data_IF_814420488730
#
_entry.id   IF_814420488730
#
_cell.length_a   1.000
_cell.length_b   1.000
_cell.length_c   1.000
_cell.angle_alpha   90.00
_cell.angle_beta   90.00
_cell.angle_gamma   90.00
#
_symmetry.space_group_name_H-M   'P 1'
#
loop_
_entity.id
_entity.type
_entity.pdbx_description
1 polymer ?
#
# COMPACT_ATOMS: atom_id res chain seq x y z
N UNK A 1 7.11 0.24 -20.31
CA UNK A 1 6.62 -0.92 -21.34
C UNK A 1 6.50 -2.06 -20.54
N UNK A 2 5.50 -2.87 -21.24
CA UNK A 2 4.98 -3.95 -20.60
C UNK A 2 5.88 -4.68 -19.53
N UNK A 3 7.02 -5.13 -20.60
CA UNK A 3 8.04 -5.57 -19.45
C UNK A 3 8.83 -5.04 -18.14
N UNK A 4 8.64 -3.82 -18.13
CA UNK A 4 8.54 -3.28 -16.61
C UNK A 4 7.43 -3.10 -15.85
N UNK A 5 6.37 -3.54 -16.41
CA UNK A 5 5.42 -3.67 -15.40
C UNK A 5 4.90 -5.13 -15.09
N UNK A 6 5.36 -5.91 -16.06
CA UNK A 6 4.96 -7.10 -15.38
C UNK A 6 6.38 -7.68 -14.43
N UNK A 7 7.18 -7.37 -15.11
CA UNK A 7 8.42 -7.17 -13.41
C UNK A 7 7.63 -6.73 -12.10
N UNK A 8 7.40 -5.38 -12.23
CA UNK A 8 7.18 -5.12 -11.06
C UNK A 8 6.01 -6.01 -10.65
N UNK A 9 5.11 -6.49 -11.33
CA UNK A 9 3.51 -7.05 -10.65
C UNK A 9 4.06 -8.37 -9.87
N UNK A 10 5.11 -9.38 -10.84
CA UNK A 10 6.06 -10.82 -10.49
C UNK A 10 6.83 -10.34 -8.58
N UNK A 11 7.34 -8.70 -8.75
CA UNK A 11 7.88 -8.83 -7.39
C UNK A 11 6.79 -8.32 -6.14
N UNK A 12 5.85 -7.66 -6.99
CA UNK A 12 5.12 -7.36 -5.60
C UNK A 12 4.31 -8.20 -5.06
N UNK A 13 3.97 -9.01 -6.36
CA UNK A 13 3.41 -11.03 -5.66
C UNK A 13 4.21 -11.86 -4.82
N UNK A 14 4.80 -11.43 -5.62
CA UNK A 14 6.18 -12.37 -4.86
C UNK A 14 6.46 -11.86 -2.99
N UNK A 15 6.55 -10.75 -2.92
CA UNK A 15 6.23 -10.21 -1.15
C UNK A 15 5.16 -10.55 -0.48
N UNK A 16 3.78 -10.37 -1.25
CA UNK A 16 2.89 -10.76 -1.18
C UNK A 16 2.82 -12.41 -0.64
N UNK A 17 3.31 -12.99 -1.38
CA UNK A 17 3.47 -14.47 -1.17
C UNK A 17 4.17 -14.79 0.27
N UNK A 18 5.35 -14.20 0.40
CA UNK A 18 5.87 -14.43 1.88
C UNK A 18 4.98 -13.74 3.03
N UNK A 19 4.38 -13.29 2.78
CA UNK A 19 3.01 -12.67 4.30
C UNK A 19 2.08 -13.84 3.49
N UNK A 20 1.95 -14.50 2.96
CA UNK A 20 0.68 -14.96 2.97
C UNK A 20 0.43 -16.18 3.61
N UNK A 21 -0.29 -16.68 4.24
CA UNK A 21 -0.86 -18.09 5.05
C UNK A 21 -1.96 -18.81 4.65
N UNK A 22 -2.61 -18.00 3.74
CA UNK A 22 -4.14 -18.21 3.52
C UNK A 22 -4.86 -17.05 4.31
N UNK A 23 -5.55 -16.47 3.80
CA UNK A 23 -7.06 -15.99 4.52
C UNK A 23 -7.48 -16.66 4.92
N UNK A 24 -7.64 -16.59 6.61
CA UNK A 24 -9.07 -16.68 7.34
C UNK A 24 -10.27 -16.08 6.52
N UNK A 25 -11.15 -16.94 5.80
CA UNK A 25 -12.83 -16.30 5.55
C UNK A 25 -13.95 -16.92 6.39
N UNK A 26 -14.28 -15.63 6.56
CA UNK A 26 -15.52 -15.97 7.80
C UNK A 26 -17.09 -15.99 6.79
N UNK A 27 -17.57 -17.18 7.28
CA UNK A 27 -18.85 -18.02 6.57
C UNK A 27 -20.29 -17.16 7.64
N UNK A 28 -21.48 -17.09 6.42
CA UNK A 28 -22.49 -17.23 7.14
C UNK A 28 -23.39 -17.65 6.22
N UNK A 29 -24.39 -18.63 7.11
CA UNK A 29 -25.28 -19.05 6.41
C UNK A 29 -25.83 -19.87 7.73
N UNK A 30 -27.64 -19.58 7.20
CA UNK A 30 -28.84 -20.42 8.16
C UNK A 30 -28.95 -21.53 8.01
N UNK A 31 -28.82 -22.60 7.09
CA UNK A 31 -28.67 -24.24 7.04
C UNK A 31 -27.26 -24.94 8.29
N UNK A 32 -27.39 -25.05 9.33
CA UNK A 32 -26.46 -25.66 9.52
C UNK A 32 -25.72 -26.36 8.87
N UNK A 33 -26.44 -27.34 7.98
CA UNK A 33 -25.51 -28.33 6.98
C UNK A 33 -24.51 -27.73 6.61
N UNK A 34 -24.64 -26.46 6.02
CA UNK A 34 -23.61 -25.67 5.46
C UNK A 34 -22.23 -25.31 6.33
N UNK A 35 -22.57 -25.63 7.38
CA UNK A 35 -21.38 -25.11 8.39
C UNK A 35 -20.15 -26.65 8.28
N UNK A 36 -19.20 -25.87 7.79
CA UNK A 36 -17.60 -27.25 7.17
C UNK A 36 -17.00 -27.52 8.64
N UNK A 37 -17.09 -29.32 8.60
CA UNK A 37 -16.78 -29.72 9.53
C UNK A 37 -15.44 -29.66 10.12
N UNK A 38 -14.57 -29.21 9.61
CA UNK A 38 -12.97 -28.39 10.25
C UNK A 38 -13.40 -26.94 9.97
N UNK A 39 -14.81 -26.51 10.49
CA UNK A 39 -14.46 -25.26 10.86
C UNK A 39 -13.82 -24.82 12.07
N UNK A 40 -13.50 -23.80 12.27
CA UNK A 40 -12.66 -23.07 13.89
C UNK A 40 -13.98 -22.19 14.16
N UNK A 41 -14.08 -22.02 15.43
CA UNK A 41 -14.64 -20.99 15.89
C UNK A 41 -16.31 -20.65 15.11
N UNK A 42 -17.22 -21.51 15.29
CA UNK A 42 -18.88 -21.77 14.88
C UNK A 42 -19.41 -21.50 16.04
N UNK A 43 -20.05 -20.20 16.32
CA UNK A 43 -21.05 -19.48 16.61
C UNK A 43 -22.08 -19.00 15.76
N UNK A 44 -22.95 -19.16 16.98
CA UNK A 44 -24.67 -18.93 16.62
C UNK A 44 -24.90 -17.35 16.98
N UNK A 45 -25.30 -16.67 15.76
CA UNK A 45 -25.58 -15.52 16.14
C UNK A 45 -27.19 -15.18 15.38
N UNK A 46 -28.17 -15.35 16.10
CA UNK A 46 -29.77 -15.59 16.32
C UNK A 46 -29.50 -16.74 15.85
N UNK A 47 -30.58 -16.21 14.40
CA UNK A 47 -30.66 -17.63 13.65
C UNK A 47 -29.67 -18.11 12.25
N UNK A 48 -28.49 -17.75 12.42
CA UNK A 48 -27.09 -17.54 11.68
C UNK A 48 -25.92 -18.23 12.31
N UNK A 49 -25.61 -18.91 11.34
CA UNK A 49 -24.46 -19.58 11.77
C UNK A 49 -23.37 -18.88 11.59
N UNK A 50 -22.45 -18.57 12.26
CA UNK A 50 -21.10 -17.79 11.50
C UNK A 50 -19.49 -18.91 12.14
N UNK A 51 -19.06 -19.15 10.89
CA UNK A 51 -17.64 -19.87 11.17
C UNK A 51 -16.62 -19.53 10.58
N UNK A 52 -15.30 -19.78 11.07
CA UNK A 52 -14.29 -19.38 10.16
C UNK A 52 -13.49 -20.25 9.60
N UNK A 53 -12.87 -20.91 8.59
CA UNK A 53 -12.04 -21.69 7.44
C UNK A 53 -10.62 -21.09 7.53
N UNK A 54 -9.97 -21.72 8.17
CA UNK A 54 -8.57 -21.26 7.23
C UNK A 54 -8.22 -22.59 5.85
N UNK A 55 -8.40 -21.78 4.78
CA UNK A 55 -7.75 -22.67 3.62
C UNK A 55 -6.85 -23.40 3.74
N UNK A 56 -6.69 -24.91 3.45
CA UNK A 56 -5.23 -25.51 3.64
C UNK A 56 -4.76 -25.25 2.53
N UNK A 57 -3.68 -24.03 3.00
CA UNK A 57 -2.78 -24.16 2.41
C UNK A 57 -1.72 -24.90 1.10
N UNK A 58 -2.13 -25.11 -0.15
CA UNK A 58 -1.17 -25.91 -0.50
C UNK A 58 0.30 -25.94 -0.47
N UNK A 59 0.64 -27.56 -0.13
CA UNK A 59 2.19 -27.20 0.84
C UNK A 59 3.14 -26.60 -0.15
N UNK A 60 2.85 -26.55 -1.42
CA UNK A 60 3.82 -26.09 -2.39
C UNK A 60 4.00 -24.44 -2.36
N UNK A 61 3.15 -23.78 -2.13
CA UNK A 61 2.43 -22.08 -1.54
C UNK A 61 3.33 -22.01 -0.06
N UNK A 62 3.12 -23.36 0.87
CA UNK A 62 3.47 -22.85 1.94
C UNK A 62 5.78 -23.01 2.37
N UNK A 63 6.25 -23.54 1.13
CA UNK A 63 7.57 -23.32 0.67
C UNK A 63 7.77 -21.79 0.85
N UNK A 64 7.13 -20.90 0.49
CA UNK A 64 7.70 -19.44 0.11
C UNK A 64 6.82 -18.51 1.06
N UNK A 65 6.42 -19.00 2.41
CA UNK A 65 6.03 -18.61 3.81
C UNK A 65 7.43 -18.18 4.08
N UNK A 66 7.19 -16.48 4.71
CA UNK A 66 8.49 -15.80 4.66
C UNK A 66 8.11 -14.56 5.10
N UNK A 67 7.72 -14.72 6.46
CA UNK A 67 7.39 -13.86 7.48
C UNK A 67 8.15 -12.67 7.28
N UNK A 68 9.26 -12.87 8.02
CA UNK A 68 10.12 -12.10 8.56
C UNK A 68 10.97 -11.17 7.08
N UNK A 69 10.96 -12.25 6.13
CA UNK A 69 11.12 -11.09 4.93
C UNK A 69 10.28 -10.29 4.41
N UNK A 70 8.78 -10.86 4.13
CA UNK A 70 7.79 -9.48 4.51
C UNK A 70 7.62 -8.53 4.90
N UNK A 71 8.16 -8.58 6.62
CA UNK A 71 8.13 -8.03 7.43
C UNK A 71 9.51 -6.76 7.42
N UNK A 72 10.32 -7.20 6.93
CA UNK A 72 11.75 -6.19 6.74
C UNK A 72 11.46 -5.29 5.57
N UNK A 73 10.99 -6.07 3.96
CA UNK A 73 10.59 -5.33 3.15
C UNK A 73 9.42 -3.84 3.81
N UNK A 74 8.47 -4.19 4.43
CA UNK A 74 7.63 -3.84 5.29
C UNK A 74 8.35 -2.44 6.16
N UNK A 75 8.80 -2.94 7.21
CA UNK A 75 9.73 -1.57 7.75
C UNK A 75 10.78 -0.97 7.11
N UNK A 76 11.38 -1.60 6.47
CA UNK A 76 12.24 -0.69 5.41
C UNK A 76 11.10 0.54 4.63
N UNK A 77 10.13 0.27 3.56
CA UNK A 77 10.02 1.05 3.39
C UNK A 77 8.74 1.82 3.92
N UNK A 78 7.99 1.32 5.10
CA UNK A 78 7.93 2.59 6.21
C UNK A 78 8.51 3.65 6.67
N UNK A 79 10.03 2.90 6.95
CA UNK A 79 11.16 3.76 7.07
C UNK A 79 11.88 5.14 6.34
N UNK A 80 11.76 4.43 5.06
CA UNK A 80 11.93 5.33 3.84
C UNK A 80 10.65 6.27 3.63
N UNK A 81 9.71 5.97 4.01
CA UNK A 81 8.55 7.05 3.79
C UNK A 81 8.32 7.97 4.60
N UNK A 82 8.78 7.32 5.55
CA UNK A 82 9.50 8.32 6.93
C UNK A 82 10.50 9.73 6.71
N UNK A 83 11.40 8.80 6.49
CA UNK A 83 13.37 9.68 6.11
C UNK A 83 13.66 8.89 5.17
N UNK A 84 14.50 9.45 4.36
CA UNK A 84 14.80 8.36 3.16
C UNK A 84 15.56 9.32 2.47
N UNK A 85 16.93 8.47 2.10
CA UNK A 85 18.20 9.63 1.05
C UNK A 85 17.44 9.93 0.13
N UNK A 86 17.68 10.99 -0.27
CA UNK A 86 17.34 11.73 -1.65
C UNK A 86 18.45 12.47 -2.13
N UNK A 87 18.68 12.23 -3.68
CA UNK A 87 19.92 13.42 -4.07
C UNK A 87 20.11 14.56 -3.59
N UNK A 88 21.29 14.99 -4.01
CA UNK A 88 21.83 16.06 -3.81
C UNK A 88 21.95 16.39 -2.10
N UNK A 89 22.21 15.28 -1.71
CA UNK A 89 22.13 15.39 0.02
C UNK A 89 21.33 15.86 0.64
N UNK A 90 20.11 15.50 0.16
CA UNK A 90 18.91 15.91 0.97
C UNK A 90 18.02 14.59 1.61
N UNK A 91 17.30 14.83 1.93
CA UNK A 91 16.49 14.23 3.28
C UNK A 91 14.91 13.95 2.20
N UNK A 92 14.16 13.32 2.21
CA UNK A 92 12.97 13.07 1.85
C UNK A 92 12.31 12.34 2.87
N UNK A 93 10.41 12.40 2.80
CA UNK A 93 9.52 11.44 3.58
C UNK A 93 8.89 12.31 4.73
N UNK A 94 7.95 11.79 5.27
CA UNK A 94 7.19 12.86 5.61
C UNK A 94 7.65 13.66 6.98
N UNK A 95 8.89 13.23 7.69
CA UNK A 95 9.62 14.03 8.78
C UNK A 95 10.06 14.71 8.11
N UNK A 96 10.27 15.31 6.89
CA UNK A 96 11.05 16.08 5.78
C UNK A 96 9.92 17.19 4.80
N UNK A 97 8.95 17.04 5.71
CA UNK A 97 7.59 18.16 5.17
C UNK A 97 7.33 19.00 6.53
N UNK A 98 7.35 20.26 6.08
CA UNK A 98 7.01 21.25 7.38
C UNK A 98 5.55 20.69 7.63
N UNK A 99 5.30 20.90 8.80
CA UNK A 99 4.07 20.02 9.79
C UNK A 99 2.43 20.72 8.99
N UNK A 100 3.00 22.30 9.14
CA UNK A 100 1.42 23.03 8.54
C UNK A 100 1.46 22.52 7.39
N UNK A 101 1.94 21.71 6.30
CA UNK A 101 1.69 21.66 4.73
C UNK A 101 1.51 20.03 4.81
N UNK A 102 2.02 19.39 5.45
CA UNK A 102 1.46 18.08 5.28
C UNK A 102 -0.22 17.40 5.73
N UNK A 103 -0.59 16.94 4.94
CA UNK A 103 -2.17 16.72 5.09
C UNK A 103 -2.34 15.20 5.49
N UNK A 104 -1.30 14.12 5.65
CA UNK A 104 -1.03 12.55 5.36
C UNK A 104 -0.11 12.31 5.17
N UNK A 105 -0.59 10.82 5.80
CA UNK A 105 0.30 9.51 5.04
C UNK A 105 -0.54 8.72 5.27
N UNK A 106 -0.32 8.34 3.92
CA UNK A 106 -1.50 6.65 3.42
C UNK A 106 -0.63 6.08 2.25
N UNK A 107 -0.43 4.54 3.00
CA UNK A 107 0.07 3.34 2.48
C UNK A 107 1.85 3.54 1.85
N UNK A 108 1.94 4.68 0.62
CA UNK A 108 3.04 4.70 0.30
C UNK A 108 3.49 5.89 -0.40
N UNK A 109 2.48 6.89 -0.20
CA UNK A 109 2.03 8.08 -0.34
C UNK A 109 1.88 8.94 0.53
N UNK A 110 2.63 10.35 0.56
CA UNK A 110 2.69 11.58 1.09
C UNK A 110 1.45 12.56 1.11
N UNK A 111 0.55 12.60 1.23
CA UNK A 111 0.16 14.34 0.99
C UNK A 111 0.40 15.21 1.39
N UNK A 112 0.35 16.54 0.83
CA UNK A 112 1.09 18.41 1.57
C UNK A 112 0.03 19.13 0.57
N UNK A 113 0.12 19.77 1.30
CA UNK A 113 -0.40 21.53 0.81
C UNK A 113 0.87 21.79 -0.50
N UNK A 114 1.69 21.73 -0.15
CA UNK A 114 2.86 22.59 -0.91
C UNK A 114 4.12 21.25 -1.81
N UNK A 115 4.65 21.77 -2.68
CA UNK A 115 5.49 20.90 -2.81
C UNK A 115 6.82 21.26 -2.28
N UNK A 116 7.28 19.37 -1.29
CA UNK A 116 8.78 19.73 -0.59
C UNK A 116 9.77 19.79 -2.06
N UNK A 117 10.67 20.46 -1.44
CA UNK A 117 11.96 20.92 -2.18
C UNK A 117 12.61 19.23 -2.76
N UNK A 118 12.36 18.42 -1.49
CA UNK A 118 12.91 16.84 -1.71
C UNK A 118 12.11 16.34 -2.99
N UNK A 119 10.87 17.28 -3.30
CA UNK A 119 10.03 15.67 -4.19
C UNK A 119 10.41 16.72 -6.07
N UNK A 120 10.73 17.36 -5.47
CA UNK A 120 11.41 18.25 -7.10
C UNK A 120 12.65 17.43 -7.75
N UNK A 121 12.71 17.32 -9.19
CA UNK A 121 13.57 16.58 -9.84
C UNK A 121 14.99 17.92 -9.60
N UNK A 122 16.32 17.07 -9.62
CA UNK A 122 17.32 17.16 -9.78
C UNK A 122 17.79 18.14 -10.14
N UNK A 123 17.47 18.61 -11.59
CA UNK A 123 17.53 19.83 -12.52
C UNK A 123 17.11 21.43 -11.89
N UNK A 124 15.89 20.60 -10.86
CA UNK A 124 15.53 21.86 -10.28
C UNK A 124 15.89 22.00 -8.73
N UNK A 125 17.01 21.73 -8.71
CA UNK A 125 17.87 21.78 -7.32
C UNK A 125 16.80 20.98 -6.08
N UNK A 126 16.00 19.82 -6.89
CA UNK A 126 15.80 19.14 -6.11
C UNK A 126 16.54 17.67 -5.56
N UNK A 127 15.13 16.67 -5.12
CA UNK A 127 16.07 15.25 -4.41
C UNK A 127 15.60 14.14 -5.59
N UNK A 128 14.60 14.31 -6.45
CA UNK A 128 14.31 13.30 -7.46
C UNK A 128 15.33 13.32 -8.43
N UNK A 129 16.14 11.97 -8.31
CA UNK A 129 17.22 11.71 -9.69
C UNK A 129 16.62 10.47 -10.73
N UNK A 130 15.18 10.02 -10.38
CA UNK A 130 14.22 8.94 -10.44
C UNK A 130 14.79 7.52 -10.42
N UNK A 131 16.39 7.60 -9.94
CA UNK A 131 16.72 6.10 -9.10
C UNK A 131 15.63 5.57 -8.50
N UNK A 132 15.46 4.04 -8.34
CA UNK A 132 14.54 2.81 -7.40
C UNK A 132 14.95 3.46 -5.93
N UNK A 133 13.96 3.21 -5.53
CA UNK A 133 13.71 3.74 -3.57
C UNK A 133 14.31 5.06 -3.41
N UNK A 134 14.18 6.34 -4.53
CA UNK A 134 13.36 7.52 -4.60
C UNK A 134 11.63 7.81 -4.31
N UNK A 135 11.81 8.88 -3.91
CA UNK A 135 10.40 9.42 -3.85
C UNK A 135 9.87 10.62 -4.52
N UNK A 136 9.25 10.41 -5.56
CA UNK A 136 8.93 11.23 -6.41
C UNK A 136 7.43 11.87 -6.36
N UNK A 137 6.90 13.26 -6.89
CA UNK A 137 6.08 13.57 -7.57
C UNK A 137 5.05 13.10 -8.17
N UNK A 138 3.66 12.21 -7.73
CA UNK A 138 2.84 11.62 -8.27
C UNK A 138 1.87 12.09 -9.31
N UNK A 139 1.69 13.89 -8.83
CA UNK A 139 0.68 14.21 -9.16
C UNK A 139 0.33 15.66 -8.45
N UNK A 140 -0.66 16.22 -8.30
CA UNK A 140 -1.37 17.63 -7.87
C UNK A 140 -2.72 17.42 -8.20
N UNK A 141 -3.65 18.06 -7.61
CA UNK A 141 -4.77 18.70 -7.69
C UNK A 141 -5.16 20.47 -7.08
N UNK A 142 -5.35 20.64 -8.00
CA UNK A 142 -5.87 22.58 -7.75
C UNK A 142 -7.30 22.47 -7.22
N UNK A 143 -7.23 23.70 -6.23
CA UNK A 143 -7.96 24.27 -5.69
C UNK A 143 -8.71 23.44 -4.48
N UNK A 144 -9.50 24.16 -3.73
CA UNK A 144 -9.65 23.27 -2.73
C UNK A 144 -11.32 21.83 -2.72
N UNK A 145 -9.91 20.70 -1.99
CA UNK A 145 -10.57 19.46 -2.21
C UNK A 145 -11.79 19.18 -0.89
N UNK A 146 -12.52 18.37 -1.24
CA UNK A 146 -13.52 17.88 -0.33
C UNK A 146 -13.17 16.61 -0.09
N UNK A 147 -12.80 16.75 1.17
CA UNK A 147 -12.01 15.44 1.99
C UNK A 147 -13.05 14.07 1.35
N UNK A 148 -11.90 12.89 1.27
CA UNK A 148 -12.72 11.50 0.93
C UNK A 148 -13.23 11.14 2.11
N UNK A 149 -14.38 10.72 2.28
CA UNK A 149 -15.05 10.06 3.36
C UNK A 149 -14.89 8.12 2.74
N UNK A 150 -14.72 8.14 1.50
CA UNK A 150 -15.16 6.68 1.47
C UNK A 150 -13.56 6.51 0.43
N UNK A 151 -13.75 5.00 0.25
CA UNK A 151 -12.45 4.45 -0.45
C UNK A 151 -12.75 4.91 -1.95
N UNK A 152 -14.05 5.04 -2.90
CA UNK A 152 -14.27 5.43 -4.03
C UNK A 152 -13.79 6.77 -4.19
N UNK A 153 -14.03 8.05 -3.42
CA UNK A 153 -13.63 8.84 -3.49
C UNK A 153 -12.29 9.39 -3.26
N UNK A 154 -11.63 8.52 -2.67
CA UNK A 154 -9.72 8.50 -2.72
C UNK A 154 -9.39 8.07 -3.52
N UNK A 155 -10.49 6.92 -4.64
CA UNK A 155 -9.31 6.40 -5.86
C UNK A 155 -9.63 7.00 -6.92
N UNK A 156 -10.73 8.08 -6.79
CA UNK A 156 -11.25 9.02 -7.46
C UNK A 156 -9.73 10.35 -7.91
N UNK A 157 -9.91 10.44 -6.12
CA UNK A 157 -9.14 11.84 -6.15
C UNK A 157 -7.38 11.11 -6.52
N UNK A 158 -7.19 10.30 -6.92
CA UNK A 158 -5.60 9.59 -7.15
C UNK A 158 -5.44 9.44 -8.65
N UNK A 159 -6.97 9.07 -9.26
CA UNK A 159 -7.16 8.95 -10.47
C UNK A 159 -6.75 10.33 -11.12
N UNK A 160 -7.43 11.35 -11.01
CA UNK A 160 -7.83 12.79 -10.70
C UNK A 160 -5.72 13.32 -10.71
N UNK A 161 -5.36 12.72 -9.18
CA UNK A 161 -3.87 13.52 -9.37
C UNK A 161 -2.87 12.96 -10.34
N UNK A 162 -3.15 12.00 -10.61
CA UNK A 162 -2.34 10.59 -11.52
C UNK A 162 -2.07 11.61 -13.34
N UNK A 163 -3.80 11.89 -13.34
CA UNK A 163 -3.93 12.25 -14.66
C UNK A 163 -3.48 13.54 -15.25
N UNK A 164 -2.77 14.42 -13.79
CA UNK A 164 -1.70 15.78 -13.81
C UNK A 164 -0.55 15.27 -13.51
N UNK A 165 -0.33 14.13 -13.85
CA UNK A 165 1.16 13.90 -13.13
C UNK A 165 2.38 14.45 -13.85
N UNK A 166 3.44 14.95 -13.39
CA UNK A 166 4.67 15.54 -14.16
C UNK A 166 4.90 14.29 -15.25
N UNK A 167 4.73 14.54 -16.72
CA UNK A 167 5.51 13.75 -17.71
C UNK A 167 6.71 13.88 -17.60
N UNK A 168 7.65 12.62 -16.61
CA UNK A 168 9.01 12.89 -16.74
C UNK A 168 9.35 12.14 -17.88
#
# INVERSE_FOLDING_TARGET
>A
TAVSGAMRAMLIQTIGNFASRGRRQTFVSYDPKDVDPNASDVRRQGKAFVWTTTPVVDPATQKFYRPELAMQVWARGRARLLSGPMANGLKGGALHVPAHTLLGVRGDAIYTTELPQWSLPVERGGGDDGKIGRMRLQGWLDGPIKTPLTEADRNTLRQKAAARGVDG
#
